data_IF_298164626975
#
_entry.id   IF_298164626975
#
_cell.length_a   1.000
_cell.length_b   1.000
_cell.length_c   1.000
_cell.angle_alpha   90.00
_cell.angle_beta   90.00
_cell.angle_gamma   90.00
#
_symmetry.space_group_name_H-M   'P 1'
#
loop_
_entity.id
_entity.type
_entity.pdbx_description
1 polymer ?
#
# COMPACT_ATOMS: atom_id res chain seq x y z
N UNK A 1 -43.12 13.07 -0.47
CA UNK A 1 -41.72 13.24 -0.65
C UNK A 1 -40.86 13.03 0.77
N UNK A 2 -41.38 11.15 0.57
CA UNK A 2 -40.64 11.28 2.01
C UNK A 2 -39.82 10.03 1.33
N UNK A 3 -39.38 9.46 0.00
CA UNK A 3 -38.82 8.24 -0.99
C UNK A 3 -37.31 7.86 -1.30
N UNK A 4 -36.47 9.30 -0.18
CA UNK A 4 -34.92 9.22 -0.52
C UNK A 4 -34.15 9.38 0.96
N UNK A 5 -35.18 8.99 2.83
CA UNK A 5 -34.50 8.46 3.54
C UNK A 5 -33.35 7.23 3.52
N UNK A 6 -32.83 6.88 2.64
CA UNK A 6 -32.11 5.78 3.04
C UNK A 6 -31.00 5.56 1.99
N UNK A 7 -30.71 7.11 0.70
CA UNK A 7 -29.34 6.73 0.64
C UNK A 7 -28.34 7.27 1.34
N UNK A 8 -27.36 6.24 1.32
CA UNK A 8 -25.74 5.93 2.15
C UNK A 8 -25.26 7.25 1.30
N UNK A 9 -24.93 8.16 2.20
CA UNK A 9 -24.37 9.48 1.67
C UNK A 9 -22.27 9.03 1.66
N UNK A 10 -21.96 8.89 0.19
CA UNK A 10 -20.53 8.39 0.48
C UNK A 10 -19.55 9.24 1.77
N UNK A 11 -18.58 8.48 2.15
CA UNK A 11 -17.94 8.95 2.79
C UNK A 11 -17.23 10.47 2.18
N UNK A 12 -17.08 11.67 2.82
CA UNK A 12 -16.46 12.65 2.52
C UNK A 12 -14.72 12.03 2.13
N UNK A 13 -13.97 11.49 2.87
CA UNK A 13 -13.01 10.94 2.16
C UNK A 13 -12.50 10.12 1.16
N UNK A 14 -13.64 8.95 0.59
CA UNK A 14 -13.70 7.70 -0.40
C UNK A 14 -14.11 9.44 -1.46
N UNK A 15 -14.85 9.85 -1.34
CA UNK A 15 -15.37 11.01 -2.27
C UNK A 15 -13.98 11.67 -2.67
N UNK A 16 -12.95 11.84 -2.05
CA UNK A 16 -11.87 12.52 -2.03
C UNK A 16 -10.84 12.01 -2.56
N UNK A 17 -11.07 10.14 -2.11
CA UNK A 17 -10.45 9.37 -2.94
C UNK A 17 -10.63 9.04 -4.26
N UNK A 18 -12.00 9.50 -4.32
CA UNK A 18 -12.80 8.67 -5.98
C UNK A 18 -11.66 10.39 -7.07
N UNK A 19 -11.47 11.18 -6.79
CA UNK A 19 -11.32 12.61 -7.23
C UNK A 19 -9.24 11.90 -7.71
N UNK A 20 -8.82 11.50 -6.57
CA UNK A 20 -7.50 11.21 -6.14
C UNK A 20 -7.31 9.84 -7.74
N UNK A 21 -8.38 8.89 -7.69
CA UNK A 21 -7.89 7.86 -7.99
C UNK A 21 -8.06 8.31 -10.11
N UNK A 22 -9.68 8.92 -10.12
CA UNK A 22 -9.67 8.76 -11.45
C UNK A 22 -9.34 10.25 -12.22
N UNK A 23 -9.46 11.48 -11.15
CA UNK A 23 -8.90 12.41 -12.42
C UNK A 23 -7.78 12.73 -12.14
N UNK A 24 -6.93 12.59 -11.16
CA UNK A 24 -5.26 12.61 -10.81
C UNK A 24 -4.73 11.59 -11.38
N UNK A 25 -4.38 10.33 -10.86
CA UNK A 25 -3.92 8.95 -11.39
C UNK A 25 -4.18 8.98 -12.08
N UNK A 26 -5.56 7.93 -12.91
CA UNK A 26 -5.78 7.78 -14.00
C UNK A 26 -5.87 9.20 -15.61
N UNK A 27 -6.27 10.03 -15.14
CA UNK A 27 -6.10 11.20 -16.30
C UNK A 27 -4.74 11.73 -16.43
N UNK A 28 -3.79 11.23 -15.23
CA UNK A 28 -2.25 12.04 -14.99
C UNK A 28 -2.44 13.57 -15.19
N UNK A 29 -3.66 13.82 -14.48
CA UNK A 29 -3.76 15.11 -14.07
C UNK A 29 -3.10 15.63 -12.82
N UNK A 30 -2.01 16.41 -12.85
CA UNK A 30 -1.05 16.79 -12.07
C UNK A 30 -1.68 18.10 -11.49
N UNK A 31 -2.58 18.90 -11.79
CA UNK A 31 -3.62 20.28 -12.59
C UNK A 31 -4.78 20.10 -11.06
N UNK A 32 -4.96 18.62 -10.32
CA UNK A 32 -5.91 18.20 -9.40
C UNK A 32 -5.55 18.11 -8.17
N UNK A 33 -3.88 18.05 -8.16
CA UNK A 33 -2.97 17.97 -6.91
C UNK A 33 -3.13 19.06 -5.62
N UNK A 34 -3.30 20.31 -6.17
CA UNK A 34 -3.66 21.57 -5.36
C UNK A 34 -5.24 21.22 -4.89
N UNK A 35 -6.36 20.76 -5.45
CA UNK A 35 -7.78 20.85 -5.03
C UNK A 35 -7.52 19.43 -3.68
N UNK A 36 -6.75 18.76 -4.15
CA UNK A 36 -6.53 17.22 -3.36
C UNK A 36 -5.79 17.22 -2.06
N UNK A 37 -4.82 17.91 -2.12
CA UNK A 37 -3.83 17.81 -1.40
C UNK A 37 -2.93 19.33 -0.75
N UNK A 38 -3.01 19.28 0.72
CA UNK A 38 -2.47 20.13 1.05
C UNK A 38 -0.62 20.94 0.48
N UNK A 39 -0.36 21.54 1.11
CA UNK A 39 0.87 22.37 -0.36
C UNK A 39 1.89 21.44 0.90
N UNK A 40 1.50 20.98 1.93
CA UNK A 40 2.80 20.36 2.78
C UNK A 40 2.75 19.08 2.81
N UNK A 41 1.76 18.59 1.83
CA UNK A 41 1.60 16.54 1.81
C UNK A 41 2.88 16.24 1.63
N UNK A 42 2.89 14.91 2.63
CA UNK A 42 4.18 13.83 2.61
C UNK A 42 3.68 12.55 2.30
N UNK A 43 4.21 12.27 1.49
CA UNK A 43 4.55 10.51 1.06
C UNK A 43 5.79 9.96 1.39
N UNK A 44 5.30 8.83 2.33
CA UNK A 44 6.56 7.69 3.39
C UNK A 44 6.31 6.96 2.19
N UNK A 45 7.51 6.32 1.84
CA UNK A 45 7.25 4.93 1.10
C UNK A 45 8.82 4.24 1.20
N UNK A 46 8.79 3.22 1.48
CA UNK A 46 10.32 2.31 1.99
C UNK A 46 10.90 3.42 3.28
N UNK A 47 12.34 3.52 2.73
CA UNK A 47 13.20 4.54 3.23
C UNK A 47 12.92 6.00 2.92
N UNK A 48 12.18 6.39 1.56
CA UNK A 48 11.84 7.86 1.30
C UNK A 48 10.77 8.58 1.93
N UNK A 49 10.97 9.47 2.12
CA UNK A 49 9.81 10.86 2.75
C UNK A 49 9.72 11.96 0.71
N UNK A 50 8.65 12.31 0.51
CA UNK A 50 8.32 13.07 -0.57
C UNK A 50 7.53 13.91 0.08
N UNK A 51 8.60 14.87 0.85
CA UNK A 51 7.82 15.98 1.47
C UNK A 51 7.59 17.62 0.78
N UNK A 52 6.54 17.67 0.34
CA UNK A 52 5.57 18.88 0.00
C UNK A 52 5.52 18.24 -1.48
N UNK A 53 4.36 18.67 -1.83
CA UNK A 53 3.06 17.98 -2.56
C UNK A 53 3.62 18.50 -4.19
N UNK A 54 4.39 20.17 -4.37
CA UNK A 54 4.76 20.91 -5.22
C UNK A 54 5.79 20.53 -5.77
N UNK A 55 7.19 20.43 -4.72
CA UNK A 55 8.53 20.46 -4.80
C UNK A 55 9.49 19.19 -5.14
N UNK A 56 7.95 17.64 -4.30
CA UNK A 56 9.23 16.24 -4.41
C UNK A 56 7.73 15.76 -5.08
N UNK A 57 6.66 15.34 -4.26
CA UNK A 57 5.38 14.31 -4.88
C UNK A 57 5.38 14.83 -6.21
N UNK A 58 4.41 15.99 -6.30
CA UNK A 58 3.93 16.01 -7.86
C UNK A 58 5.39 15.85 -9.13
N UNK A 59 6.55 16.15 -8.90
CA UNK A 59 7.53 15.59 -9.92
C UNK A 59 7.85 14.19 -10.06
N UNK A 60 7.80 13.29 -8.95
CA UNK A 60 8.31 12.13 -8.85
C UNK A 60 6.92 11.27 -9.17
N UNK A 61 5.17 11.83 -9.15
CA UNK A 61 4.14 11.34 -9.85
C UNK A 61 4.97 11.85 -11.60
N UNK A 62 4.73 12.53 -12.12
CA UNK A 62 5.16 12.75 -13.66
C UNK A 62 6.31 11.77 -14.26
N UNK A 63 7.21 11.52 -13.42
CA UNK A 63 8.62 10.94 -13.74
C UNK A 63 7.93 9.16 -14.19
N UNK A 64 6.88 9.05 -13.06
CA UNK A 64 6.28 7.60 -13.22
C UNK A 64 4.81 7.70 -14.37
N UNK A 65 4.32 8.68 -14.66
CA UNK A 65 3.52 8.88 -15.79
C UNK A 65 4.27 9.13 -17.38
N UNK A 66 5.78 9.91 -16.90
CA UNK A 66 6.32 9.88 -18.37
C UNK A 66 6.56 8.13 -18.39
N UNK A 67 7.33 7.62 -17.23
CA UNK A 67 7.73 6.25 -17.99
C UNK A 67 6.60 5.18 -18.36
N UNK A 68 5.38 5.37 -17.86
CA UNK A 68 3.96 4.64 -17.88
C UNK A 68 3.09 5.65 -18.45
N UNK A 69 2.82 6.04 -19.68
CA UNK A 69 2.14 7.69 -20.27
C UNK A 69 0.46 6.41 -20.39
N UNK A 70 -0.02 5.08 -20.12
CA UNK A 70 -1.39 4.54 -20.24
C UNK A 70 -1.47 4.45 -18.85
N UNK A 71 -0.51 4.22 -18.00
CA UNK A 71 -0.68 4.03 -16.21
C UNK A 71 -2.07 3.88 -16.11
N UNK A 72 -2.77 2.93 -15.04
CA UNK A 72 -3.91 2.69 -14.75
C UNK A 72 -4.04 2.55 -13.56
N UNK A 73 -4.44 3.13 -12.63
CA UNK A 73 -4.88 2.39 -11.06
C UNK A 73 -6.00 1.73 -11.23
N UNK A 74 -6.15 0.67 -10.45
CA UNK A 74 -7.44 -0.17 -10.28
C UNK A 74 -7.73 -0.43 -8.87
N UNK A 75 -8.73 0.28 -8.29
CA UNK A 75 -9.02 -0.05 -6.51
C UNK A 75 -9.84 -1.49 -6.54
N UNK A 76 -8.59 -2.35 -5.26
CA UNK A 76 -9.10 -3.59 -5.15
C UNK A 76 -9.76 -3.31 -3.81
N UNK A 77 -9.55 -2.63 -2.94
CA UNK A 77 -10.55 -2.22 -1.32
C UNK A 77 -10.39 -0.78 -1.00
N UNK A 78 -11.24 -0.27 -0.36
CA UNK A 78 -11.09 1.10 0.67
C UNK A 78 -11.70 0.21 1.68
N UNK A 79 -11.27 1.25 3.28
CA UNK A 79 -11.64 0.73 4.17
C UNK A 79 -11.51 2.34 5.10
N UNK A 80 -12.45 2.70 5.64
CA UNK A 80 -12.39 4.20 6.24
C UNK A 80 -13.15 4.16 7.55
N UNK A 81 -12.52 4.86 8.43
CA UNK A 81 -12.91 5.38 10.10
C UNK A 81 -13.60 6.94 9.82
N UNK A 82 -13.50 7.49 8.53
CA UNK A 82 -13.84 8.89 8.34
C UNK A 82 -12.73 9.48 8.69
N UNK A 83 -11.83 9.57 9.23
CA UNK A 83 -10.63 10.01 9.87
C UNK A 83 -8.89 9.49 8.88
N UNK A 84 -9.52 8.30 8.76
CA UNK A 84 -8.37 7.50 8.31
C UNK A 84 -8.60 6.77 7.05
N UNK A 85 -7.96 6.56 6.08
CA UNK A 85 -8.18 5.31 5.06
C UNK A 85 -7.02 4.87 4.58
N UNK A 86 -7.29 3.52 4.45
CA UNK A 86 -6.49 2.56 3.72
C UNK A 86 -6.85 2.07 2.63
N UNK A 87 -6.37 2.61 1.26
CA UNK A 87 -6.89 1.84 -0.11
C UNK A 87 -5.53 0.93 -0.70
N UNK A 88 -6.30 -0.19 -1.07
CA UNK A 88 -5.39 -1.73 -1.93
C UNK A 88 -5.92 -0.98 -3.01
N UNK A 89 -4.76 -1.38 -4.32
CA UNK A 89 -4.73 -0.88 -5.62
C UNK A 89 -3.76 -1.95 -6.44
N UNK A 90 -4.02 -2.06 -7.45
CA UNK A 90 -3.49 -2.20 -8.61
C UNK A 90 -2.98 -1.10 -9.84
N UNK A 91 -1.31 -1.39 -10.13
CA UNK A 91 -1.33 0.01 -11.12
C UNK A 91 -0.72 -1.14 -11.95
N UNK A 92 -1.04 -0.55 -13.15
CA UNK A 92 -0.21 -1.44 -14.61
C UNK A 92 -0.21 -0.68 -15.85
N UNK A 93 0.72 -0.99 -16.31
CA UNK A 93 1.10 0.12 -18.22
C UNK A 93 2.11 -0.59 -18.54
N UNK A 94 2.09 0.19 -19.38
CA UNK A 94 3.55 -0.27 -20.63
C UNK A 94 4.90 0.62 -20.12
N UNK A 95 5.79 0.18 -20.54
CA UNK A 95 7.41 1.22 -19.55
C UNK A 95 7.54 1.87 -21.48
N UNK A 96 7.70 2.87 -20.83
CA UNK A 96 9.04 3.63 -22.41
C UNK A 96 10.15 3.18 -22.01
N UNK A 97 10.62 3.06 -20.97
CA UNK A 97 12.08 2.49 -20.18
C UNK A 97 12.12 0.96 -21.22
N UNK A 98 11.27 0.22 -20.97
CA UNK A 98 12.05 -1.03 -21.27
C UNK A 98 10.88 -1.75 -22.17
N UNK A 99 11.01 -0.70 -23.63
CA UNK A 99 10.63 -1.09 -25.37
C UNK A 99 9.31 -1.92 -24.95
N UNK A 100 8.23 -0.62 -24.38
CA UNK A 100 6.81 -1.25 -24.01
C UNK A 100 6.05 -2.07 -23.54
N UNK A 101 7.31 -2.78 -22.46
CA UNK A 101 6.87 -3.71 -21.51
C UNK A 101 5.96 -3.92 -20.74
N UNK A 102 4.75 -4.50 -20.76
CA UNK A 102 3.85 -4.34 -19.71
C UNK A 102 4.25 -4.83 -18.29
N UNK A 103 3.48 -4.45 -17.12
CA UNK A 103 3.81 -4.68 -15.84
C UNK A 103 2.65 -4.61 -15.02
N UNK A 104 1.97 -5.23 -14.40
CA UNK A 104 1.36 -5.02 -13.33
C UNK A 104 1.80 -5.43 -11.74
N UNK A 105 1.27 -4.34 -11.00
CA UNK A 105 2.06 -4.47 -9.42
C UNK A 105 0.97 -4.00 -8.44
N UNK A 106 1.27 -4.48 -7.32
CA UNK A 106 -0.03 -3.91 -6.01
C UNK A 106 0.14 -3.03 -5.17
N UNK A 107 -0.31 -2.21 -4.96
CA UNK A 107 -0.05 -1.49 -3.67
C UNK A 107 -1.01 -1.15 -2.99
N UNK A 108 -0.70 -0.73 -1.59
CA UNK A 108 -1.36 -0.26 -0.48
C UNK A 108 -1.07 0.72 0.02
N UNK A 109 -1.76 1.53 0.56
CA UNK A 109 -1.61 2.99 1.11
C UNK A 109 -2.65 3.64 2.25
N UNK A 110 -2.03 4.65 3.27
CA UNK A 110 -2.76 4.28 4.56
C UNK A 110 -2.75 6.24 4.07
N UNK A 111 -3.97 6.55 4.29
CA UNK A 111 -4.07 8.24 3.94
C UNK A 111 -4.22 8.88 5.17
N UNK A 112 -4.05 10.06 5.74
CA UNK A 112 -4.40 10.72 6.77
C UNK A 112 -5.04 12.31 5.27
N UNK A 113 -6.36 12.93 6.31
CA UNK A 113 -6.81 14.30 5.35
C UNK A 113 -7.00 15.32 7.01
N UNK A 114 -7.01 16.25 6.40
CA UNK A 114 -7.90 17.42 7.56
C UNK A 114 -9.15 17.69 7.18
N UNK A 115 -9.95 16.49 6.79
CA UNK A 115 -11.64 17.08 6.39
C UNK A 115 -11.10 17.64 5.00
N UNK A 116 -10.74 18.28 4.27
CA UNK A 116 -10.76 18.42 3.29
C UNK A 116 -9.54 18.24 2.14
N UNK A 117 -8.60 18.09 2.71
CA UNK A 117 -7.61 17.66 1.69
C UNK A 117 -6.43 16.42 2.13
N UNK A 118 -5.73 15.94 1.91
CA UNK A 118 -4.89 14.88 1.91
C UNK A 118 -3.41 15.83 2.88
N UNK A 119 -2.98 15.33 4.24
CA UNK A 119 -2.09 15.57 4.35
C UNK A 119 -0.93 14.50 4.39
N UNK A 120 -1.01 13.22 4.21
CA UNK A 120 -0.05 12.55 4.75
C UNK A 120 -0.60 11.05 3.81
N UNK A 121 0.66 10.17 3.15
CA UNK A 121 0.38 8.85 2.56
C UNK A 121 1.33 7.77 3.04
N UNK A 122 1.31 6.86 3.85
CA UNK A 122 2.15 6.01 3.93
C UNK A 122 1.71 4.87 2.85
N UNK A 123 2.95 4.30 1.67
CA UNK A 123 2.35 3.81 1.08
C UNK A 123 3.72 2.47 0.68
N UNK A 124 3.15 1.03 0.54
CA UNK A 124 4.31 0.42 -0.39
C UNK A 124 3.73 -0.13 -1.12
N UNK A 125 4.80 -0.10 -2.47
CA UNK A 125 4.05 -1.10 -3.95
C UNK A 125 5.42 -2.20 -3.72
N UNK A 126 4.59 -3.30 -4.95
CA UNK A 126 5.28 -3.94 -5.42
C UNK A 126 6.14 -3.89 -6.36
N UNK A 127 7.17 -3.02 -6.59
CA UNK A 127 8.04 -2.31 -7.13
C UNK A 127 9.11 -3.54 -7.33
N UNK A 128 8.98 -4.83 -6.89
CA UNK A 128 10.44 -5.81 -6.59
C UNK A 128 9.65 -6.45 -8.03
N UNK A 129 8.43 -6.86 -7.67
CA UNK A 129 7.80 -8.04 -9.21
C UNK A 129 7.79 -7.19 -10.79
N UNK A 130 7.01 -5.87 -10.27
CA UNK A 130 7.32 -5.09 -11.47
C UNK A 130 8.86 -4.89 -12.22
N UNK A 131 9.84 -4.76 -11.37
CA UNK A 131 11.03 -5.15 -12.12
C UNK A 131 11.25 -6.21 -12.63
N UNK A 132 11.09 -7.14 -11.97
CA UNK A 132 11.13 -8.50 -12.51
C UNK A 132 10.17 -8.90 -14.15
N UNK A 133 9.34 -8.04 -14.39
CA UNK A 133 8.24 -8.14 -15.42
C UNK A 133 9.02 -7.63 -16.18
N UNK A 134 9.32 -6.58 -15.99
CA UNK A 134 10.02 -5.27 -16.93
C UNK A 134 10.91 -5.94 -17.58
N UNK A 135 12.27 -7.03 -16.27
CA UNK A 135 13.20 -6.92 -16.94
C UNK A 135 13.62 -8.74 -17.77
N UNK A 136 12.05 -9.00 -18.29
CA UNK A 136 11.54 -10.02 -19.19
C UNK A 136 10.52 -11.14 -18.21
N UNK A 137 10.40 -11.31 -17.17
CA UNK A 137 9.61 -11.65 -16.79
C UNK A 137 7.77 -11.86 -17.41
N UNK A 138 6.67 -12.66 -17.16
CA UNK A 138 5.16 -12.55 -17.86
C UNK A 138 4.54 -11.76 -17.16
N UNK A 139 4.20 -10.70 -17.93
CA UNK A 139 2.95 -9.89 -16.72
C UNK A 139 2.30 -10.49 -16.04
N UNK A 140 2.09 -10.35 -14.32
CA UNK A 140 0.91 -10.68 -13.46
C UNK A 140 -0.03 -10.11 -13.83
N UNK A 141 -1.33 -11.12 -13.49
CA UNK A 141 -2.74 -10.44 -13.50
C UNK A 141 -2.82 -9.09 -13.03
N UNK A 142 -3.89 -8.32 -13.44
CA UNK A 142 -4.28 -7.46 -12.08
C UNK A 142 -5.55 -8.15 -11.58
N UNK A 143 -5.44 -7.41 -10.01
CA UNK A 143 -6.48 -8.37 -9.22
C UNK A 143 -7.89 -7.85 -9.47
N UNK A 144 -9.01 -8.55 -9.05
CA UNK A 144 -10.05 -7.52 -9.27
C UNK A 144 -10.60 -6.23 -8.64
N UNK A 145 -10.82 -5.83 -9.36
CA UNK A 145 -11.66 -4.01 -9.14
C UNK A 145 -12.70 -4.47 -7.57
N UNK A 146 -12.72 -3.96 -6.60
CA UNK A 146 -13.54 -3.84 -5.75
C UNK A 146 -15.15 -3.61 -6.14
N UNK A 147 -16.04 -3.78 -5.87
CA UNK A 147 -17.39 -3.71 -6.14
C UNK A 147 -17.50 -2.40 -5.58
N UNK A 148 -18.02 -1.75 -6.30
CA UNK A 148 -18.81 -0.07 -5.90
C UNK A 148 -17.93 0.44 -4.73
N UNK A 149 -16.33 0.37 -4.86
CA UNK A 149 -15.25 0.94 -4.06
C UNK A 149 -15.75 2.54 -3.37
N UNK A 150 -16.49 3.83 -4.53
CA UNK A 150 -16.77 4.36 -3.61
C UNK A 150 -17.68 5.22 -3.04
N UNK A 151 -18.93 3.84 -2.68
CA UNK A 151 -19.64 3.43 -1.68
C UNK A 151 -19.30 2.97 -0.79
N UNK A 152 -18.01 3.06 -0.25
CA UNK A 152 -17.73 1.97 1.05
C UNK A 152 -18.29 2.98 2.50
N UNK A 153 -18.78 2.58 3.31
CA UNK A 153 -19.31 3.37 4.19
C UNK A 153 -17.80 4.03 5.74
N UNK A 154 -18.24 4.95 6.23
CA UNK A 154 -16.81 4.90 7.51
C UNK A 154 -17.51 4.13 8.51
N UNK A 155 -16.73 3.34 8.95
CA UNK A 155 -16.77 2.13 10.02
C UNK A 155 -16.26 2.68 11.27
N UNK A 156 -16.97 1.82 12.37
CA UNK A 156 -16.18 2.84 13.84
C UNK A 156 -14.68 2.14 13.98
N UNK A 157 -14.19 2.90 14.85
CA UNK A 157 -12.87 2.43 15.15
C UNK A 157 -13.28 1.53 16.34
N UNK A 158 -11.94 0.35 15.92
CA UNK A 158 -12.07 -0.69 16.57
C UNK A 158 -10.72 -0.70 17.70
N UNK A 159 -10.23 -0.13 18.70
CA UNK A 159 -9.46 -0.74 19.69
C UNK A 159 -8.59 -1.51 20.07
N UNK A 160 -9.96 -2.21 20.32
CA UNK A 160 -9.12 -3.92 20.31
C UNK A 160 -8.55 -4.75 19.42
N UNK A 161 -9.64 -4.64 17.93
CA UNK A 161 -8.51 -4.85 17.53
C UNK A 161 -7.43 -4.69 16.92
N UNK A 162 -7.18 -3.08 17.24
CA UNK A 162 -5.50 -2.23 16.58
C UNK A 162 -4.89 -2.94 17.69
N UNK A 163 -5.28 -3.12 19.16
CA UNK A 163 -4.35 -3.17 20.35
C UNK A 163 -3.63 -5.09 20.00
N UNK A 164 -4.86 -5.92 19.68
CA UNK A 164 -4.45 -7.25 18.92
C UNK A 164 -3.25 -7.33 17.61
N UNK A 165 -3.55 -6.70 16.76
CA UNK A 165 -2.95 -6.47 15.95
C UNK A 165 -1.26 -5.83 15.95
N UNK A 166 -1.12 -4.54 17.07
CA UNK A 166 -0.03 -4.21 17.38
C UNK A 166 0.61 -5.09 18.43
N UNK A 167 0.42 -6.00 18.93
CA UNK A 167 0.94 -6.99 19.83
C UNK A 167 1.65 -7.95 19.05
N UNK A 168 0.56 -8.04 17.77
CA UNK A 168 1.19 -8.93 16.94
C UNK A 168 2.35 -8.57 15.97
N UNK A 169 2.61 -7.25 15.69
CA UNK A 169 3.59 -6.82 15.01
C UNK A 169 5.10 -6.37 16.16
N UNK A 170 5.03 -5.88 17.40
CA UNK A 170 5.40 -5.81 18.75
C UNK A 170 6.04 -7.02 18.71
N UNK A 171 5.58 -8.39 18.76
CA UNK A 171 5.95 -9.58 18.70
C UNK A 171 6.81 -9.73 17.51
N UNK A 172 6.57 -9.42 16.42
CA UNK A 172 7.22 -10.28 15.27
C UNK A 172 6.35 -11.33 14.64
N UNK A 173 5.34 -11.70 15.29
CA UNK A 173 4.52 -13.13 15.18
C UNK A 173 3.14 -12.44 13.69
N UNK A 174 3.75 -11.01 13.71
CA UNK A 174 2.42 -10.69 11.88
C UNK A 174 3.54 -11.08 10.95
N UNK A 175 4.39 -11.79 11.08
CA UNK A 175 5.04 -12.38 9.68
C UNK A 175 4.60 -13.43 9.84
N UNK A 176 3.96 -14.08 10.28
CA UNK A 176 4.01 -15.65 10.40
C UNK A 176 2.16 -16.11 10.98
N UNK A 177 1.61 -15.11 10.28
CA UNK A 177 -0.02 -15.30 10.15
C UNK A 177 -0.18 -15.56 8.81
N UNK A 178 -1.04 -16.75 8.94
CA UNK A 178 -1.34 -17.84 7.69
C UNK A 178 -2.03 -17.03 6.92
N UNK A 179 -3.25 -15.95 7.45
CA UNK A 179 -4.38 -15.76 7.05
C UNK A 179 -3.23 -14.01 5.89
N UNK A 180 -2.75 -13.56 6.91
CA UNK A 180 -2.08 -11.97 6.41
C UNK A 180 -0.84 -13.08 4.87
N UNK A 181 -1.58 -12.54 3.68
CA UNK A 181 -1.28 -12.84 2.33
C UNK A 181 -0.22 -11.43 2.14
N UNK A 182 1.30 -11.87 1.51
CA UNK A 182 2.10 -10.23 1.00
C UNK A 182 1.70 -10.73 -0.43
N UNK A 183 2.31 -9.93 -1.05
CA UNK A 183 2.63 -9.40 -2.35
C UNK A 183 2.86 -10.29 -3.56
N UNK A 184 3.54 -11.19 -3.31
CA UNK A 184 4.08 -12.46 -4.07
C UNK A 184 3.34 -13.32 -4.27
N UNK A 185 2.34 -13.56 -2.55
CA UNK A 185 1.39 -15.10 -2.51
C UNK A 185 -0.06 -14.69 -3.01
N UNK A 186 -0.69 -13.42 -2.81
CA UNK A 186 -1.94 -13.57 -3.55
C UNK A 186 -2.63 -13.32 -4.63
N UNK A 187 -1.31 -13.20 -5.68
CA UNK A 187 -1.18 -13.32 -7.02
C UNK A 187 -0.76 -14.88 -7.77
N UNK A 188 0.35 -15.10 -7.39
CA UNK A 188 0.86 -16.25 -7.42
C UNK A 188 -0.06 -17.50 -6.83
N UNK A 189 -0.28 -17.51 -5.45
CA UNK A 189 -1.11 -18.42 -4.95
C UNK A 189 0.07 -19.64 -4.11
N UNK A 190 1.53 -18.98 -4.16
CA UNK A 190 2.41 -20.09 -3.97
C UNK A 190 3.14 -19.75 -2.64
N UNK A 191 3.42 -20.26 -1.93
CA UNK A 191 4.03 -20.01 -0.58
C UNK A 191 4.86 -18.62 -0.55
N UNK A 192 4.81 -17.50 0.05
CA UNK A 192 5.70 -16.04 0.33
C UNK A 192 7.04 -16.08 0.66
N UNK A 193 7.83 -15.60 0.44
CA UNK A 193 8.89 -15.38 1.43
C UNK A 193 9.27 -14.77 2.09
N UNK A 194 9.57 -14.95 3.32
CA UNK A 194 9.58 -14.65 4.88
C UNK A 194 10.62 -13.25 4.68
N UNK A 195 11.34 -12.94 4.24
CA UNK A 195 12.44 -12.56 3.93
C UNK A 195 13.40 -11.89 5.02
N UNK A 196 12.82 -11.89 6.12
CA UNK A 196 13.36 -11.42 7.03
C UNK A 196 12.67 -12.52 8.84
N UNK A 197 13.63 -12.56 10.02
CA UNK A 197 13.65 -12.96 11.10
C UNK A 197 13.23 -11.74 11.68
N UNK A 198 12.38 -11.33 12.30
CA UNK A 198 11.79 -10.04 12.87
C UNK A 198 13.52 -9.54 14.69
N UNK A 199 13.76 -8.59 14.35
CA UNK A 199 14.02 -8.23 15.81
C UNK A 199 12.89 -7.16 16.70
N UNK A 200 12.88 -6.08 16.00
CA UNK A 200 12.08 -5.15 16.48
C UNK A 200 11.34 -4.43 15.37
N UNK A 201 10.04 -3.56 15.43
CA UNK A 201 9.20 -3.01 14.71
C UNK A 201 8.73 -1.29 15.35
N UNK A 202 8.94 -0.37 14.25
CA UNK A 202 8.62 0.74 14.30
C UNK A 202 7.22 0.44 13.60
N UNK A 203 5.75 1.32 14.09
CA UNK A 203 4.97 1.03 13.94
C UNK A 203 4.49 2.53 13.38
N UNK A 204 4.85 3.10 12.01
CA UNK A 204 4.94 4.46 11.42
C UNK A 204 3.20 5.16 11.26
N UNK A 205 2.46 4.07 10.98
CA UNK A 205 0.98 4.21 11.30
C UNK A 205 0.65 2.82 11.46
N UNK A 206 -1.11 3.57 11.90
CA UNK A 206 -2.11 1.89 12.15
C UNK A 206 -3.32 2.56 12.64
N UNK A 207 -4.13 1.83 12.47
CA UNK A 207 -5.60 2.32 12.48
C UNK A 207 -6.66 1.27 12.44
N UNK A 208 -8.07 1.05 12.87
CA UNK A 208 -8.42 0.76 12.36
C UNK A 208 -9.87 1.39 12.00
N UNK A 209 -10.86 0.22 11.27
CA UNK A 209 -12.34 0.76 11.04
C UNK A 209 -13.43 -0.41 10.84
N UNK A 210 -13.98 -1.02 11.95
CA UNK A 210 -14.70 -1.93 11.91
C UNK A 210 -13.93 -3.18 11.91
N UNK A 211 -14.28 -4.20 11.49
CA UNK A 211 -13.01 -5.52 12.13
C UNK A 211 -12.08 -5.22 11.20
N UNK A 212 -11.57 -3.99 10.49
CA UNK A 212 -9.79 -3.96 9.84
C UNK A 212 -9.07 -2.80 10.97
N UNK A 213 -7.89 -3.68 10.25
CA UNK A 213 -6.85 -2.59 10.93
C UNK A 213 -6.06 -2.81 9.87
N UNK A 214 -5.10 -1.19 9.45
CA UNK A 214 -4.47 -1.00 8.87
C UNK A 214 -3.38 -0.81 9.40
N UNK A 215 -2.05 -1.15 8.80
CA UNK A 215 -1.03 -0.27 8.91
C UNK A 215 0.14 -0.24 8.42
N UNK A 216 1.11 0.88 8.73
CA UNK A 216 2.66 0.61 8.11
C UNK A 216 3.46 0.55 9.11
N UNK A 217 4.59 -0.56 8.68
CA UNK A 217 5.65 -0.50 9.85
C UNK A 217 7.06 -0.59 9.05
N UNK A 218 8.13 -0.21 10.38
CA UNK A 218 9.46 -0.16 10.04
C UNK A 218 9.70 -2.19 10.57
N UNK A 219 10.32 -2.65 10.00
CA UNK A 219 10.44 -3.82 10.89
C UNK A 219 12.37 -4.11 10.46
N UNK A 220 13.06 -4.01 11.68
CA UNK A 220 14.37 -4.84 11.96
C UNK A 220 14.61 -5.99 11.78
N UNK A 221 15.42 -6.47 11.30
CA UNK A 221 15.63 -7.95 11.73
C UNK A 221 16.82 -8.38 10.99
N UNK A 222 16.97 -9.57 11.29
CA UNK A 222 17.96 -10.59 9.57
C UNK A 222 17.17 -11.08 8.90
N UNK A 223 18.03 -11.25 7.54
CA UNK A 223 17.63 -11.41 6.28
C UNK A 223 17.91 -13.18 6.51
N UNK A 224 16.83 -13.53 6.04
CA UNK A 224 16.70 -15.09 6.47
C UNK A 224 17.46 -15.71 5.10
N UNK A 225 18.21 -16.85 5.23
CA UNK A 225 18.65 -17.70 4.51
C UNK A 225 17.99 -18.21 3.07
N UNK A 226 16.34 -18.57 3.67
CA UNK A 226 16.08 -18.98 2.49
C UNK A 226 15.52 -17.97 1.53
N UNK A 227 15.57 -16.49 2.03
CA UNK A 227 14.87 -15.26 0.91
C UNK A 227 15.54 -15.50 -0.45
N UNK A 228 14.84 -15.57 -1.60
CA UNK A 228 14.73 -14.78 -2.91
C UNK A 228 16.18 -13.65 -2.62
N UNK A 229 16.04 -12.79 -2.13
CA UNK A 229 16.70 -11.46 -1.58
C UNK A 229 18.26 -11.80 -1.35
N UNK A 230 18.16 -12.99 -0.57
CA UNK A 230 19.47 -13.14 0.72
C UNK A 230 20.58 -13.24 -0.29
N UNK A 231 20.99 -14.05 -1.16
CA UNK A 231 22.39 -14.37 -1.75
C UNK A 231 23.52 -14.82 -0.91
N UNK A 232 24.66 -13.85 -1.29
CA UNK A 232 25.69 -13.99 0.09
C UNK A 232 25.47 -13.12 1.18
N UNK A 233 24.36 -12.45 1.73
CA UNK A 233 23.81 -11.37 2.51
C UNK A 233 23.45 -11.76 3.64
N UNK A 234 22.84 -13.06 3.57
CA UNK A 234 22.19 -14.21 4.57
C UNK A 234 22.91 -13.64 6.09
N UNK A 235 21.53 -13.51 6.91
CA UNK A 235 21.92 -13.07 8.21
C UNK A 235 21.96 -11.78 8.56
N UNK A 236 22.40 -10.80 7.65
CA UNK A 236 22.51 -9.43 7.70
C UNK A 236 21.62 -8.54 8.31
N UNK A 237 21.98 -7.67 9.11
CA UNK A 237 21.02 -6.79 9.68
C UNK A 237 20.40 -5.86 8.56
N UNK A 238 18.98 -6.15 8.31
CA UNK A 238 18.62 -5.33 7.39
C UNK A 238 17.01 -4.59 8.35
N UNK A 239 16.49 -3.43 7.36
CA UNK A 239 15.21 -3.33 7.41
C UNK A 239 14.22 -3.07 6.24
N UNK A 240 12.64 -3.55 6.58
CA UNK A 240 12.31 -4.26 5.72
C UNK A 240 10.43 -3.06 6.25
N UNK A 241 10.53 -2.24 5.33
CA UNK A 241 9.34 -1.62 4.92
C UNK A 241 7.58 -2.39 4.69
N UNK A 242 6.77 -2.19 5.47
CA UNK A 242 5.69 -3.45 4.97
C UNK A 242 4.28 -1.82 5.34
N UNK A 243 3.67 -2.09 4.39
CA UNK A 243 2.04 -1.58 4.54
C UNK A 243 1.23 -2.99 4.43
N UNK A 244 -0.21 -3.01 5.44
CA UNK A 244 -1.08 -4.14 5.03
C UNK A 244 -2.46 -3.34 5.98
N UNK A 245 -3.31 -4.63 5.36
CA UNK A 245 -4.80 -4.47 5.30
C UNK A 245 -5.00 -5.61 6.29
N UNK A 246 -5.64 -6.00 7.31
CA UNK A 246 -6.29 -7.05 8.01
C UNK A 246 -7.28 -7.43 8.75
N UNK A 247 -8.02 -8.12 8.56
CA UNK A 247 -9.18 -8.31 9.49
C UNK A 247 -9.56 -9.46 10.97
N UNK A 248 -9.65 -8.92 11.42
CA UNK A 248 -9.73 -9.56 12.99
C UNK A 248 -11.10 -9.40 13.22
N UNK A 249 -11.09 -10.99 13.80
CA UNK A 249 -12.32 -11.23 14.12
C UNK A 249 -12.20 -12.29 15.80
N UNK A 250 -12.07 -11.78 16.92
CA UNK A 250 -12.46 -12.79 18.00
C UNK A 250 -10.81 -13.19 18.30
N UNK A 251 -9.94 -12.17 18.62
CA UNK A 251 -8.95 -11.95 18.32
C UNK A 251 -8.18 -13.00 17.38
N UNK A 252 -8.26 -13.07 16.18
CA UNK A 252 -7.98 -14.22 15.56
C UNK A 252 -7.99 -12.84 13.72
N UNK A 253 -6.75 -13.12 13.55
CA UNK A 253 -6.50 -12.91 12.39
C UNK A 253 -6.82 -13.61 11.20
N UNK A 254 -7.90 -13.15 10.36
CA UNK A 254 -8.96 -13.96 9.84
C UNK A 254 -8.93 -13.61 8.28
N UNK A 255 -7.92 -12.57 7.82
CA UNK A 255 -7.84 -12.50 6.39
C UNK A 255 -6.32 -11.43 6.50
N UNK A 256 -5.67 -11.42 5.41
CA UNK A 256 -5.08 -9.97 5.43
C UNK A 256 -4.12 -10.00 3.71
N UNK A 257 -3.93 -8.53 3.90
CA UNK A 257 -3.01 -8.54 2.58
C UNK A 257 -1.92 -7.39 2.86
N UNK A 258 -0.38 -7.89 2.71
CA UNK A 258 0.53 -7.08 3.08
C UNK A 258 1.49 -6.48 1.54
N UNK A 259 2.00 -5.44 1.13
CA UNK A 259 3.00 -4.90 0.61
C UNK A 259 4.00 -4.89 0.85
N UNK A 260 5.70 -5.27 0.50
CA UNK A 260 6.74 -5.12 1.33
C UNK A 260 7.47 -4.40 0.52
N UNK A 261 8.22 -3.42 0.51
CA UNK A 261 9.85 -2.92 0.20
C UNK A 261 10.49 -3.72 -0.08
N UNK A 262 10.77 -4.78 -0.84
CA UNK A 262 11.13 -5.70 -1.25
C UNK A 262 12.07 -5.03 -1.91
N UNK A 263 12.15 -4.47 -3.23
CA UNK A 263 13.00 -3.87 -4.04
C UNK A 263 13.56 -2.91 -3.77
N UNK A 264 13.53 -1.83 -2.81
CA UNK A 264 14.19 -1.06 -1.62
C UNK A 264 15.20 -2.03 -0.85
N UNK A 265 14.81 -3.16 0.01
CA UNK A 265 16.02 -3.65 0.48
C UNK A 265 16.66 -4.06 -0.78
N UNK A 266 16.44 -5.17 -1.38
CA UNK A 266 17.73 -5.45 -2.87
C UNK A 266 18.81 -4.32 -3.20
N UNK A 267 17.72 -3.17 -3.08
CA UNK A 267 19.12 -2.16 -3.43
C UNK A 267 20.11 -1.86 -2.31
N UNK A 268 19.47 -1.60 -1.02
CA UNK A 268 20.49 -0.97 -0.10
C UNK A 268 21.05 -2.27 0.43
N UNK A 269 21.09 -3.67 0.06
CA UNK A 269 21.88 -4.82 0.36
C UNK A 269 22.96 -4.51 -0.92
N UNK A 270 22.83 -4.55 -2.14
CA UNK A 270 23.59 -3.61 -3.28
C UNK A 270 24.93 -3.03 -2.83
N UNK A 271 24.60 -2.05 -1.79
CA UNK A 271 25.19 -1.01 -1.63
C UNK A 271 26.38 -1.32 -0.23
N UNK A 272 25.94 -2.63 0.33
CA UNK A 272 26.76 -2.56 1.30
C UNK A 272 28.16 -3.92 1.19
#
# INVERSE_FOLDING_TARGET
MEALSGMHEPSPFVALMRIYCNDYTNRHDTSVCPLIMEPGYTLHMGVHDLVGRDERYTPAAMKQFTQFPGLCLTVNQIVTNGDRLVMRFSEHGASNRHDGRVAAWNGIGLYRWNGKKLLENFVEQDYFSRTVQLDGGDPLPVENPAIAPWDSPAEPENPAAEAFVRGLIESGDILDQPALLFDDEWISGAAGDRVIEPESAVINDIFSAGDHVAFHVAMSGRLRADSVLAGDNAGEKVLLHMGAVVRVEQDELVWGRGVRDRLGLKRRLAQS
#
